data_IF_195032250515
#
_entry.id   IF_195032250515
#
_cell.length_a   1.000
_cell.length_b   1.000
_cell.length_c   1.000
_cell.angle_alpha   90.00
_cell.angle_beta   90.00
_cell.angle_gamma   90.00
#
_symmetry.space_group_name_H-M   'P 1'
#
loop_
_entity.id
_entity.type
_entity.pdbx_description
1 polymer ?
#
# COMPACT_ATOMS: atom_id res chain seq x y z
N UNK A 1 -9.02 -19.77 -2.46
CA UNK A 1 -8.51 -18.22 -2.36
C UNK A 1 -7.80 -17.58 -3.75
N UNK A 2 -7.51 -18.37 -4.93
CA UNK A 2 -7.61 -18.00 -5.91
C UNK A 2 -8.17 -16.85 -6.69
N UNK A 3 -9.85 -17.52 -6.49
CA UNK A 3 -10.58 -17.01 -6.84
C UNK A 3 -11.24 -15.37 -6.09
N UNK A 4 -10.64 -15.16 -4.85
CA UNK A 4 -10.74 -14.14 -4.48
C UNK A 4 -9.72 -13.11 -4.38
N UNK A 5 -8.54 -13.31 -5.00
CA UNK A 5 -7.32 -12.75 -5.60
C UNK A 5 -7.87 -11.93 -6.97
N UNK A 6 -8.58 -12.94 -7.59
CA UNK A 6 -8.84 -12.69 -8.77
C UNK A 6 -9.90 -11.63 -9.09
N UNK A 7 -10.83 -11.55 -8.06
CA UNK A 7 -11.97 -10.54 -7.54
C UNK A 7 -11.60 -9.38 -7.23
N UNK A 8 -10.61 -9.47 -6.26
CA UNK A 8 -9.72 -8.04 -5.93
C UNK A 8 -8.85 -7.14 -7.27
N UNK A 9 -8.83 -8.05 -7.64
CA UNK A 9 -7.55 -7.34 -8.76
C UNK A 9 -8.49 -6.93 -9.62
N UNK A 10 -10.05 -7.88 -10.00
CA UNK A 10 -10.76 -6.96 -10.84
C UNK A 10 -11.45 -5.45 -10.19
N UNK A 11 -12.03 -5.35 -8.68
CA UNK A 11 -12.26 -4.31 -8.38
C UNK A 11 -10.94 -3.53 -8.22
N UNK A 12 -10.17 -3.63 -8.00
CA UNK A 12 -9.23 -2.43 -8.19
C UNK A 12 -8.44 -2.27 -9.47
N UNK A 13 -8.91 -2.75 -10.37
CA UNK A 13 -8.63 -2.10 -11.99
C UNK A 13 -10.04 -1.49 -11.91
N UNK A 14 -11.30 -1.53 -11.49
CA UNK A 14 -12.33 -0.95 -11.71
C UNK A 14 -12.00 0.54 -10.74
N UNK A 15 -11.40 0.60 -9.59
CA UNK A 15 -11.03 1.84 -9.18
C UNK A 15 -9.83 2.35 -9.74
N UNK A 16 -9.13 1.96 -10.36
CA UNK A 16 -8.68 2.29 -11.18
C UNK A 16 -8.66 3.60 -12.40
N UNK A 17 -9.20 2.52 -13.00
CA UNK A 17 -10.05 3.21 -14.66
C UNK A 17 -10.48 4.44 -14.23
N UNK A 18 -11.10 4.66 -13.13
CA UNK A 18 -12.26 5.56 -12.65
C UNK A 18 -11.49 6.42 -11.99
N UNK A 19 -10.39 6.61 -11.72
CA UNK A 19 -9.73 7.45 -11.24
C UNK A 19 -8.64 8.20 -12.15
N UNK A 20 -8.99 9.28 -12.30
CA UNK A 20 -8.10 9.76 -13.69
C UNK A 20 -6.30 10.10 -12.46
N UNK A 21 -5.79 10.25 -11.81
CA UNK A 21 -4.68 10.59 -11.51
C UNK A 21 -4.01 9.46 -11.64
N UNK A 22 -5.07 8.25 -10.74
CA UNK A 22 -4.21 6.65 -10.81
C UNK A 22 -3.94 6.63 -12.42
N UNK A 23 -4.65 6.54 -13.07
CA UNK A 23 -4.95 5.95 -14.91
C UNK A 23 -3.56 6.75 -15.52
N UNK A 24 -3.48 8.44 -15.11
CA UNK A 24 -2.35 9.09 -15.90
C UNK A 24 -0.88 8.30 -15.34
N UNK A 25 -0.81 8.29 -14.09
CA UNK A 25 -0.07 7.79 -13.35
C UNK A 25 0.57 6.53 -13.96
N UNK A 26 0.04 5.76 -13.99
CA UNK A 26 0.32 4.26 -15.28
C UNK A 26 -0.92 3.69 -15.33
N UNK A 27 -0.89 2.73 -16.71
CA UNK A 27 -1.64 1.91 -16.91
C UNK A 27 -1.32 0.46 -16.46
N UNK A 28 -2.62 -0.07 -15.88
CA UNK A 28 -2.77 -1.86 -15.23
C UNK A 28 -2.35 -2.35 -16.07
N UNK A 29 -1.19 -3.70 -15.77
CA UNK A 29 -0.83 -4.19 -16.74
C UNK A 29 -2.36 -5.36 -17.12
N UNK A 30 -2.46 -5.76 -18.68
CA UNK A 30 -3.33 -6.94 -18.97
C UNK A 30 -3.21 -8.65 -18.69
N UNK A 31 -1.95 -8.45 -18.71
CA UNK A 31 -0.94 -9.89 -18.83
C UNK A 31 -0.71 -10.43 -17.42
N UNK A 32 -1.21 -9.91 -16.25
CA UNK A 32 -1.03 -10.63 -14.87
C UNK A 32 -0.96 -11.76 -15.03
N UNK A 33 0.20 -12.71 -14.31
CA UNK A 33 0.04 -14.06 -14.21
C UNK A 33 0.00 -14.40 -12.34
N UNK A 34 -1.56 -15.08 -12.21
CA UNK A 34 -1.46 -15.44 -11.13
C UNK A 34 -0.15 -16.20 -10.47
N UNK A 35 0.09 -16.13 -9.21
CA UNK A 35 1.21 -16.52 -8.57
C UNK A 35 0.69 -16.92 -7.37
N UNK A 36 1.27 -18.41 -7.15
CA UNK A 36 1.01 -18.93 -5.53
C UNK A 36 1.64 -18.49 -4.42
N UNK A 37 1.89 -17.38 -3.84
CA UNK A 37 2.80 -17.00 -2.87
C UNK A 37 3.12 -17.44 -1.62
N UNK A 38 3.83 -18.15 -0.59
CA UNK A 38 3.81 -18.78 0.83
C UNK A 38 2.76 -17.36 1.86
N UNK A 39 1.64 -17.82 2.33
CA UNK A 39 1.48 -16.51 3.28
C UNK A 39 2.30 -16.54 4.68
N UNK A 40 2.37 -15.55 5.23
CA UNK A 40 2.99 -14.71 6.39
C UNK A 40 1.82 -13.75 6.73
N UNK A 41 1.65 -14.53 8.53
CA UNK A 41 0.54 -13.69 8.92
C UNK A 41 1.25 -12.94 9.75
N UNK A 42 1.62 -11.79 9.51
CA UNK A 42 1.92 -10.85 10.44
C UNK A 42 0.83 -10.00 11.90
N UNK A 43 1.47 -9.44 13.02
CA UNK A 43 0.38 -8.85 13.78
C UNK A 43 -0.32 -7.56 13.50
N UNK A 44 0.04 -6.87 12.16
CA UNK A 44 -0.64 -5.86 11.43
C UNK A 44 -2.02 -6.61 11.04
N UNK A 45 -1.25 -7.98 10.32
CA UNK A 45 -2.44 -7.88 9.52
C UNK A 45 -3.65 -9.01 10.35
N UNK A 46 -3.72 -9.43 11.04
CA UNK A 46 -4.67 -9.44 12.45
C UNK A 46 -5.27 -8.52 12.95
N UNK A 47 -4.94 -7.50 12.74
CA UNK A 47 -5.11 -5.92 13.33
C UNK A 47 -6.31 -5.91 12.29
N UNK A 48 -5.95 -5.66 10.61
CA UNK A 48 -6.62 -5.25 10.04
C UNK A 48 -8.04 -5.71 9.64
N UNK A 49 -7.93 -7.45 10.07
CA UNK A 49 -9.15 -7.88 10.06
C UNK A 49 -10.32 -8.13 10.58
N UNK A 50 -10.30 -7.09 12.00
CA UNK A 50 -11.38 -6.47 12.97
C UNK A 50 -11.35 -4.79 12.52
N UNK A 51 -11.39 -4.41 11.54
CA UNK A 51 -11.37 -3.30 11.01
C UNK A 51 -12.51 -3.08 10.16
N UNK A 52 -13.33 -2.29 10.12
CA UNK A 52 -14.56 -1.93 9.01
C UNK A 52 -14.50 -1.31 8.32
N UNK A 53 -14.35 -0.81 6.76
CA UNK A 53 -14.67 0.31 5.83
C UNK A 53 -15.49 1.31 6.10
N UNK A 54 -15.45 2.70 6.28
CA UNK A 54 -16.22 3.60 6.42
C UNK A 54 -16.40 4.10 4.51
N UNK A 55 -15.80 3.76 3.70
CA UNK A 55 -16.20 4.17 2.10
C UNK A 55 -16.69 3.24 1.75
N UNK A 56 -17.71 3.74 0.75
CA UNK A 56 -18.96 2.93 -0.03
C UNK A 56 -18.32 2.68 -1.10
N UNK A 57 -17.17 3.11 -1.69
CA UNK A 57 -16.39 2.97 -3.05
C UNK A 57 -15.46 2.25 -2.81
N UNK A 58 -14.97 1.78 -1.95
CA UNK A 58 -13.58 1.24 -1.03
C UNK A 58 -13.67 -0.01 -0.62
N UNK A 59 -14.94 0.19 -0.03
CA UNK A 59 -15.57 -0.94 0.95
C UNK A 59 -15.15 -2.81 0.01
N UNK A 60 -15.53 -2.73 -0.87
CA UNK A 60 -15.76 -3.52 -1.41
C UNK A 60 -14.31 -4.54 -1.31
N UNK A 61 -13.09 -3.83 -1.71
CA UNK A 61 -11.51 -4.22 -2.02
C UNK A 61 -11.41 -4.03 -0.44
N UNK A 62 -11.57 -3.44 0.45
CA UNK A 62 -11.03 -3.39 1.92
C UNK A 62 -11.64 -4.55 2.47
N UNK A 63 -12.77 -5.31 2.38
CA UNK A 63 -13.74 -6.13 2.43
C UNK A 63 -12.86 -7.68 2.50
N UNK A 64 -12.40 -7.72 0.53
CA UNK A 64 -11.77 -8.75 0.33
C UNK A 64 -10.56 -8.83 0.73
N UNK A 65 -9.45 -7.87 0.76
CA UNK A 65 -8.16 -7.86 1.68
C UNK A 65 -8.33 -8.26 3.36
N UNK A 66 -9.59 -8.12 3.88
CA UNK A 66 -9.65 -8.46 5.13
C UNK A 66 -9.89 -10.32 5.18
N UNK A 67 -10.57 -10.62 4.18
CA UNK A 67 -10.84 -11.88 3.63
C UNK A 67 -9.04 -12.79 3.19
N UNK A 68 -8.86 -12.06 2.99
CA UNK A 68 -7.35 -12.65 2.44
C UNK A 68 -6.15 -12.84 3.12
N UNK A 69 -6.61 -11.47 4.21
CA UNK A 69 -5.07 -11.30 4.90
C UNK A 69 -4.57 -12.11 5.92
N UNK A 70 -5.63 -13.85 5.91
CA UNK A 70 -4.66 -14.67 6.59
C UNK A 70 -3.81 -15.78 5.26
N UNK A 71 -4.09 -15.42 4.29
CA UNK A 71 -3.27 -15.74 2.86
C UNK A 71 -2.74 -15.02 2.28
N UNK A 72 -2.09 -13.97 2.46
CA UNK A 72 -1.20 -13.07 1.86
C UNK A 72 -0.19 -13.12 2.46
N UNK A 73 1.29 -13.21 1.44
CA UNK A 73 2.50 -12.70 2.28
C UNK A 73 2.88 -11.05 2.79
N UNK A 74 2.34 -11.02 3.89
CA UNK A 74 2.70 -9.97 4.42
C UNK A 74 4.08 -9.76 4.45
N UNK A 75 4.63 -8.62 4.71
CA UNK A 75 6.34 -8.13 4.41
C UNK A 75 6.11 -6.95 5.23
N UNK A 76 7.45 -6.50 6.05
CA UNK A 76 7.63 -5.52 6.80
C UNK A 76 9.34 -4.69 6.05
N UNK A 77 9.33 -3.85 5.76
CA UNK A 77 10.67 -3.44 5.06
C UNK A 77 11.78 -3.00 5.73
N UNK A 78 11.72 -2.98 7.19
CA UNK A 78 12.61 -2.38 8.41
C UNK A 78 12.48 -3.78 9.08
N UNK A 79 14.18 -3.57 9.74
CA UNK A 79 13.96 -4.40 10.99
C UNK A 79 13.78 -3.60 12.08
N UNK A 80 13.48 -3.94 13.49
CA UNK A 80 13.27 -3.12 14.92
C UNK A 80 14.53 -2.60 15.23
N UNK A 81 15.78 -2.80 15.12
CA UNK A 81 16.60 -1.78 15.12
C UNK A 81 17.04 -0.58 14.13
N UNK A 82 15.94 -0.48 13.38
CA UNK A 82 15.78 0.72 12.14
C UNK A 82 14.90 1.75 12.82
N UNK A 83 13.27 0.93 13.03
CA UNK A 83 12.18 1.98 13.14
C UNK A 83 11.18 0.98 14.47
N UNK A 84 11.48 0.24 15.28
CA UNK A 84 11.51 -0.22 16.45
C UNK A 84 10.50 -0.78 16.37
N UNK A 85 10.11 -1.74 17.38
CA UNK A 85 8.88 -2.89 17.55
C UNK A 85 7.86 -1.98 17.33
N UNK A 86 7.31 -0.86 18.32
CA UNK A 86 5.99 -0.50 17.92
C UNK A 86 5.85 -0.14 16.61
N UNK A 87 6.33 0.42 15.55
CA UNK A 87 6.04 0.54 14.52
C UNK A 87 6.07 -0.82 13.85
N UNK A 88 6.96 -1.62 13.80
CA UNK A 88 6.68 -2.90 13.02
C UNK A 88 5.15 -3.88 13.92
N UNK A 89 4.75 -3.39 15.29
CA UNK A 89 3.34 -4.18 15.20
C UNK A 89 2.31 -3.10 14.65
N UNK A 90 2.30 -2.27 13.84
CA UNK A 90 1.32 -1.19 13.91
C UNK A 90 1.79 -1.38 11.85
N UNK A 91 2.13 -2.14 11.24
CA UNK A 91 2.82 -1.36 9.68
C UNK A 91 3.15 -2.76 9.27
N UNK A 92 2.77 -3.55 8.52
CA UNK A 92 2.81 -4.21 7.13
C UNK A 92 2.50 -3.79 5.48
N UNK A 93 2.69 -4.72 4.92
CA UNK A 93 2.31 -4.77 3.32
C UNK A 93 2.48 -5.88 2.57
N UNK A 94 2.08 -6.12 1.22
CA UNK A 94 1.82 -7.18 0.44
C UNK A 94 2.00 -6.38 -1.21
N UNK A 95 2.97 -7.06 -1.56
CA UNK A 95 2.87 -6.89 -3.30
C UNK A 95 2.08 -7.40 -3.84
N UNK A 96 0.63 -7.13 -4.80
CA UNK A 96 -0.21 -7.40 -5.54
C UNK A 96 -0.09 -7.80 -6.28
N UNK A 97 0.74 -7.08 -7.22
CA UNK A 97 1.14 -6.66 -8.70
C UNK A 97 2.59 -6.26 -8.70
N UNK A 98 3.51 -6.82 -9.18
CA UNK A 98 5.21 -6.88 -9.47
C UNK A 98 5.38 -8.31 -9.36
N UNK A 99 6.89 -7.99 -9.25
CA UNK A 99 8.33 -9.46 -10.01
C UNK A 99 8.19 -10.35 -8.74
N UNK A 100 7.73 -9.70 -7.57
CA UNK A 100 7.31 -11.05 -6.41
C UNK A 100 6.43 -10.73 -6.00
N UNK A 101 5.10 -10.21 -6.28
CA UNK A 101 3.71 -10.21 -5.96
C UNK A 101 2.81 -11.84 -6.55
N UNK A 102 1.32 -11.42 -5.52
CA UNK A 102 0.32 -12.66 -6.26
C UNK A 102 -0.42 -12.59 -7.77
N UNK A 103 0.65 -11.36 -8.11
CA UNK A 103 0.27 -11.54 -10.13
C UNK A 103 1.76 -10.52 -10.40
N UNK A 104 2.38 -12.04 -11.11
CA UNK A 104 3.83 -11.39 -12.41
C UNK A 104 3.26 -10.73 -12.86
N UNK A 105 4.51 -9.35 -12.93
CA UNK A 105 4.22 -8.53 -13.72
C UNK A 105 5.77 -7.68 -13.63
N UNK A 106 6.63 -7.15 -14.58
CA UNK A 106 7.96 -6.43 -14.40
C UNK A 106 7.60 -4.48 -15.20
N UNK A 107 5.76 -4.70 -15.43
CA UNK A 107 5.40 -3.71 -15.56
C UNK A 107 5.50 -2.37 -14.65
N UNK A 108 5.04 -2.22 -13.39
CA UNK A 108 4.67 -1.92 -12.39
C UNK A 108 5.25 -2.63 -11.21
N UNK A 109 4.99 -2.42 -10.02
CA UNK A 109 4.05 -2.80 -8.30
C UNK A 109 3.28 -2.14 -8.23
N UNK A 110 2.38 -2.70 -7.62
CA UNK A 110 1.47 -1.99 -6.69
C UNK A 110 1.40 -3.41 -5.49
N UNK A 111 1.51 -2.61 -4.23
CA UNK A 111 1.47 -2.55 -3.01
C UNK A 111 0.29 -2.18 -2.17
N UNK A 112 0.06 -3.19 -1.45
CA UNK A 112 -1.32 -2.85 -0.37
C UNK A 112 -0.12 -2.66 0.93
N UNK A 113 -0.61 -1.43 1.35
CA UNK A 113 -0.14 -1.45 2.80
C UNK A 113 -0.88 -0.91 3.41
N UNK A 114 -0.82 -1.36 4.87
CA UNK A 114 -1.65 -0.82 6.30
C UNK A 114 -0.88 -0.21 7.19
N UNK A 115 -1.01 0.50 7.85
CA UNK A 115 -0.65 1.22 8.78
C UNK A 115 -2.06 1.41 10.35
N UNK A 116 -1.85 1.00 11.11
CA UNK A 116 -2.82 0.83 12.41
C UNK A 116 -2.26 2.14 13.33
N UNK A 117 -3.41 2.80 14.04
CA UNK A 117 -3.51 3.86 14.65
C UNK A 117 -2.21 4.58 15.13
N UNK A 118 -2.09 5.45 15.01
CA UNK A 118 -1.16 6.16 16.08
C UNK A 118 0.32 5.54 15.96
N UNK A 119 1.03 5.61 14.19
CA UNK A 119 1.60 5.17 14.03
C UNK A 119 2.84 6.05 13.21
N UNK A 120 4.11 6.37 13.18
CA UNK A 120 4.62 7.13 12.08
C UNK A 120 5.67 6.17 11.21
N UNK A 121 4.96 6.29 9.76
CA UNK A 121 6.30 5.73 8.73
C UNK A 121 7.13 7.04 8.73
N UNK A 122 8.36 6.75 9.43
CA UNK A 122 9.40 7.41 9.33
C UNK A 122 9.69 7.68 7.45
N UNK A 123 10.26 9.45 7.89
CA UNK A 123 10.96 9.58 6.78
C UNK A 123 11.73 9.02 6.00
N UNK A 124 11.20 8.88 4.39
CA UNK A 124 11.84 7.50 3.72
C UNK A 124 11.77 8.20 2.20
N UNK A 125 12.94 7.58 1.35
CA UNK A 125 12.75 7.85 0.12
C UNK A 125 13.40 6.53 -1.05
N UNK A 126 13.28 6.76 -2.32
CA UNK A 126 13.38 6.10 -3.17
C UNK A 126 13.61 6.22 -4.86
N UNK A 127 14.12 5.58 -5.52
CA UNK A 127 14.42 5.51 -6.28
C UNK A 127 13.25 6.05 -7.88
N UNK A 128 12.08 4.78 -7.55
CA UNK A 128 10.60 4.73 -8.41
C UNK A 128 9.93 6.01 -7.69
N UNK A 129 9.04 6.40 -9.04
CA UNK A 129 8.09 7.26 -8.58
C UNK A 129 7.10 6.36 -8.15
N UNK A 130 6.16 6.99 -7.16
CA UNK A 130 5.26 6.12 -6.48
C UNK A 130 3.81 7.65 -6.58
N UNK A 131 2.76 6.76 -6.17
CA UNK A 131 1.75 7.07 -5.93
C UNK A 131 0.97 6.33 -5.24
N UNK A 132 0.52 7.00 -4.14
CA UNK A 132 -0.68 6.39 -2.86
C UNK A 132 -1.82 6.59 -2.96
N UNK A 133 -3.12 5.36 -2.81
CA UNK A 133 -4.47 5.58 -2.86
C UNK A 133 -5.21 5.35 -2.11
N UNK A 134 -5.82 6.27 -1.08
CA UNK A 134 -6.27 5.59 0.25
C UNK A 134 -7.80 5.09 0.29
N UNK A 135 -7.64 3.69 0.78
CA UNK A 135 -8.71 2.98 0.13
C UNK A 135 -9.80 3.19 1.67
N UNK A 136 -8.98 3.28 2.94
CA UNK A 136 -9.68 3.32 3.87
C UNK A 136 -9.16 3.95 4.95
N UNK A 137 -10.03 4.74 6.04
CA UNK A 137 -9.54 5.63 7.20
C UNK A 137 -8.63 6.51 6.45
N UNK A 138 -7.59 7.45 7.52
CA UNK A 138 -7.17 8.36 6.81
C UNK A 138 -5.54 8.41 7.63
N UNK A 139 -4.55 9.28 6.56
CA UNK A 139 -3.36 9.39 7.41
C UNK A 139 -2.88 11.11 7.07
N UNK A 140 -1.87 11.47 7.73
CA UNK A 140 -1.19 12.61 7.45
C UNK A 140 -0.52 12.38 6.16
N UNK A 141 0.09 12.74 4.63
CA UNK A 141 1.05 12.43 3.86
C UNK A 141 2.38 13.44 4.08
N UNK A 142 3.51 13.79 4.23
CA UNK A 142 4.43 14.71 4.09
C UNK A 142 5.13 14.34 3.67
N UNK A 143 5.62 15.30 2.23
CA UNK A 143 7.16 15.33 1.16
C UNK A 143 7.86 16.50 1.81
N UNK A 144 8.84 16.15 1.31
CA UNK A 144 10.06 17.68 2.02
C UNK A 144 9.39 18.69 0.14
N UNK A 145 9.15 20.16 0.54
CA UNK A 145 9.40 20.97 -0.50
C UNK A 145 7.79 20.90 -0.04
N UNK A 146 6.64 20.39 -0.13
CA UNK A 146 5.80 20.18 -0.20
C UNK A 146 4.93 20.47 0.76
N UNK A 147 3.40 20.85 0.45
CA UNK A 147 2.96 20.82 2.03
C UNK A 147 2.10 19.58 2.66
N UNK A 148 1.76 19.37 3.64
CA UNK A 148 1.60 18.10 4.14
C UNK A 148 -0.20 18.32 3.43
N UNK A 149 -0.76 16.89 3.51
CA UNK A 149 -1.74 16.68 3.37
C UNK A 149 -2.34 15.58 4.23
N UNK A 150 -3.58 15.60 4.79
CA UNK A 150 -4.91 14.61 5.48
C UNK A 150 -5.42 13.97 3.93
N UNK A 151 -5.02 12.27 3.72
CA UNK A 151 -5.91 12.24 2.45
C UNK A 151 -6.92 10.77 3.37
N UNK A 152 -7.79 11.09 2.61
CA UNK A 152 -8.72 10.09 3.26
C UNK A 152 -9.10 9.27 1.64
N UNK A 153 -10.24 8.70 1.95
CA UNK A 153 -10.48 7.60 0.92
C UNK A 153 -10.73 8.20 -0.09
N UNK A 154 -10.10 7.23 -1.85
CA UNK A 154 -10.12 7.98 -3.09
C UNK A 154 -9.16 9.16 -3.24
N UNK A 155 -8.59 9.76 -2.05
CA UNK A 155 -7.58 10.40 -2.48
C UNK A 155 -5.86 10.16 -3.00
N UNK A 156 -5.16 10.82 -3.13
CA UNK A 156 -3.91 10.32 -4.22
C UNK A 156 -2.88 11.21 -3.59
N UNK A 157 -1.79 10.68 -3.11
CA UNK A 157 -0.32 11.63 -2.96
C UNK A 157 0.30 10.94 -4.14
N UNK A 158 1.12 12.10 -5.03
CA UNK A 158 2.54 11.62 -5.59
C UNK A 158 3.65 12.01 -5.28
N UNK A 159 4.45 11.21 -5.46
CA UNK A 159 5.77 11.10 -4.68
C UNK A 159 6.90 11.13 -6.10
N UNK A 160 7.77 12.21 -6.25
CA UNK A 160 8.79 12.22 -7.02
C UNK A 160 9.93 11.31 -6.90
N UNK A 161 10.91 10.61 -7.87
CA UNK A 161 11.96 9.64 -7.57
C UNK A 161 12.72 10.69 -6.37
N UNK A 162 13.54 9.88 -5.39
CA UNK A 162 14.05 10.26 -4.20
C UNK A 162 13.61 11.60 -3.97
N UNK A 163 12.09 11.43 -3.60
CA UNK A 163 11.44 12.83 -2.81
C UNK A 163 11.31 12.42 -1.05
N UNK A 164 12.29 12.61 -0.38
CA UNK A 164 11.67 12.60 0.98
C UNK A 164 10.14 12.81 0.97
N UNK A 165 9.69 11.31 1.77
CA UNK A 165 8.07 11.85 2.68
C UNK A 165 7.89 10.73 3.60
N UNK A 166 7.12 10.71 4.51
CA UNK A 166 6.34 10.34 5.57
C UNK A 166 5.08 10.21 5.28
N UNK A 167 4.80 9.16 6.50
CA UNK A 167 3.14 8.90 6.72
C UNK A 167 2.82 9.18 7.92
N UNK A 168 1.84 10.22 9.02
CA UNK A 168 1.22 9.51 10.30
C UNK A 168 0.06 9.44 10.24
N UNK A 169 0.05 8.02 10.88
CA UNK A 169 -1.89 7.94 11.16
C UNK A 169 -2.21 8.21 12.45
N UNK A 170 -3.25 9.33 13.18
CA UNK A 170 -3.33 9.62 14.28
C UNK A 170 -4.57 8.62 14.87
N UNK A 171 -5.70 9.33 15.34
CA UNK A 171 -6.68 8.05 15.19
C UNK A 171 -7.26 7.17 14.66
N UNK A 172 -6.70 7.38 13.58
CA UNK A 172 -7.74 6.06 12.69
C UNK A 172 -6.27 5.53 12.08
N UNK A 173 -7.03 4.15 11.32
CA UNK A 173 -6.24 3.40 10.79
C UNK A 173 -6.16 4.10 9.20
N UNK A 174 -4.71 3.45 8.77
CA UNK A 174 -4.87 3.39 7.26
C UNK A 174 -4.67 2.25 6.36
N UNK A 175 -5.16 2.53 5.59
CA UNK A 175 -5.06 0.95 4.46
C UNK A 175 -5.09 1.97 2.62
N UNK A 176 -3.95 1.53 2.02
CA UNK A 176 -3.56 2.45 1.09
C UNK A 176 -3.18 1.27 0.00
N UNK A 177 -3.38 1.41 -1.67
CA UNK A 177 -2.98 1.28 -2.32
C UNK A 177 -1.78 2.16 -2.74
N UNK A 178 -0.69 1.66 -3.44
CA UNK A 178 1.06 1.94 -3.27
C UNK A 178 1.57 1.39 -5.01
N UNK A 179 1.45 2.50 -5.69
CA UNK A 179 1.74 2.06 -6.89
C UNK A 179 3.42 2.33 -7.19
N UNK A 180 4.28 1.67 -8.03
CA UNK A 180 5.44 2.35 -8.43
C UNK A 180 5.62 1.86 -9.83
N UNK A 181 6.03 3.08 -10.61
CA UNK A 181 6.24 2.75 -11.57
C UNK A 181 8.20 3.20 -12.42
N UNK A 182 8.53 2.82 -12.93
CA UNK A 182 10.14 2.44 -13.46
C UNK A 182 10.68 2.07 -12.11
N UNK A 183 11.96 1.83 -12.53
CA UNK A 183 12.94 1.07 -11.10
C UNK A 183 12.21 0.39 -10.07
N UNK A 184 11.36 -0.71 -10.65
CA UNK A 184 10.80 -1.42 -9.24
C UNK A 184 11.66 -2.24 -8.58
N UNK A 185 12.61 -2.01 -8.73
CA UNK A 185 13.86 -2.81 -7.46
C UNK A 185 14.46 -2.10 -6.80
N UNK A 186 14.05 -0.72 -6.60
CA UNK A 186 14.03 0.67 -5.62
C UNK A 186 14.27 0.17 -4.20
N UNK A 187 15.53 0.41 -3.20
CA UNK A 187 15.72 0.10 -2.40
C UNK A 187 15.19 1.51 -1.88
N UNK A 188 14.42 1.04 -0.73
CA UNK A 188 13.84 2.20 0.40
C UNK A 188 15.09 2.61 1.29
N UNK A 189 15.12 3.68 1.60
CA UNK A 189 15.99 4.52 2.25
C UNK A 189 15.67 5.73 3.52
N UNK A 190 15.92 4.54 4.74
CA UNK A 190 15.72 6.23 5.98
C UNK A 190 15.96 6.99 5.57
N UNK A 191 15.58 8.71 5.92
CA UNK A 191 16.07 9.39 5.73
C UNK A 191 16.75 10.09 6.96
N UNK A 192 17.44 10.10 7.57
CA UNK A 192 17.95 10.60 9.11
C UNK A 192 18.21 12.15 9.34
N UNK A 193 16.87 12.84 9.90
CA UNK A 193 17.10 14.25 9.92
C UNK A 193 18.77 14.91 10.17
#
# INVERSE_FOLDING_TARGET
MKKLFIDLKNEIYQLWENNLELSNFTKLPKDLIYNEVQPNYILPAKKLENWQSHSIETMRVHDIIKQLSPYINWKQTYEEKDVGKSFLEKYGYFELFGPTGHFLTNKMSLYVIFLDAENFYTWHNHEAEEIYFVLSGSAKFESKSDEFEILTPLKTRFHKSFQPHSLTTHNEKCLSLVAWRDKLNSEIKVVKN
#
